data_IF_468066390447
#
_entry.id   IF_468066390447
#
_cell.length_a   1.000
_cell.length_b   1.000
_cell.length_c   1.000
_cell.angle_alpha   90.00
_cell.angle_beta   90.00
_cell.angle_gamma   90.00
#
_symmetry.space_group_name_H-M   'P 1'
#
loop_
_entity.id
_entity.type
_entity.pdbx_description
1 polymer ?
#
# COMPACT_ATOMS: atom_id res chain seq x y z
N UNK A 1 23.05 -15.78 28.26
CA UNK A 1 21.85 -14.74 29.24
C UNK A 1 21.85 -13.42 29.20
N UNK A 2 22.92 -12.33 28.92
CA UNK A 2 23.07 -11.04 29.34
C UNK A 2 22.35 -10.42 28.17
N UNK A 3 22.75 -10.57 26.45
CA UNK A 3 22.30 -10.08 25.58
C UNK A 3 20.37 -10.09 25.73
N UNK A 4 20.10 -11.51 25.93
CA UNK A 4 18.47 -11.62 26.22
C UNK A 4 18.30 -11.35 26.95
N UNK A 5 18.90 -11.17 28.06
CA UNK A 5 17.83 -9.83 29.29
C UNK A 5 17.77 -8.63 28.68
N UNK A 6 19.30 -8.00 28.32
CA UNK A 6 19.52 -6.28 27.50
C UNK A 6 17.83 -6.50 26.32
N UNK A 7 17.78 -7.81 25.57
CA UNK A 7 16.88 -7.37 24.09
C UNK A 7 15.32 -7.49 24.71
N UNK A 8 14.74 -8.35 25.79
CA UNK A 8 13.71 -8.85 26.69
C UNK A 8 13.30 -6.97 27.13
N UNK A 9 14.54 -6.86 28.12
CA UNK A 9 14.60 -5.30 28.55
C UNK A 9 13.92 -3.96 27.71
N UNK A 10 14.50 -4.12 26.62
CA UNK A 10 14.30 -2.88 25.19
C UNK A 10 12.88 -3.27 25.18
N UNK A 11 12.31 -4.37 24.70
CA UNK A 11 11.10 -4.29 24.46
C UNK A 11 9.72 -4.32 25.47
N UNK A 12 10.73 -4.68 26.71
CA UNK A 12 9.57 -4.06 27.79
C UNK A 12 9.39 -3.19 28.31
N UNK A 13 10.28 -2.11 28.13
CA UNK A 13 10.46 -0.51 27.94
C UNK A 13 9.03 -0.08 27.38
N UNK A 14 7.93 0.21 27.88
CA UNK A 14 6.42 0.22 27.65
C UNK A 14 6.90 1.72 27.98
N UNK A 15 5.77 2.37 26.64
CA UNK A 15 5.77 3.87 26.45
C UNK A 15 5.62 4.53 28.02
N UNK A 16 7.01 5.13 28.56
CA UNK A 16 7.01 6.22 29.04
C UNK A 16 5.96 7.30 28.58
N UNK A 17 4.80 7.34 29.20
CA UNK A 17 3.57 8.23 28.94
C UNK A 17 4.02 9.75 29.92
N UNK A 18 4.97 10.15 28.59
CA UNK A 18 5.12 11.78 28.70
C UNK A 18 3.47 11.98 27.77
N UNK A 19 2.62 12.77 28.73
CA UNK A 19 1.34 13.30 28.67
C UNK A 19 1.06 13.36 27.53
N UNK A 20 0.12 12.44 26.50
CA UNK A 20 0.05 12.46 24.78
C UNK A 20 -0.04 13.94 24.27
N UNK A 21 -0.70 14.95 25.61
CA UNK A 21 -1.44 16.74 25.09
C UNK A 21 0.01 17.47 24.41
N UNK A 22 1.42 16.57 24.24
CA UNK A 22 2.74 18.00 23.74
C UNK A 22 2.55 16.59 22.02
N UNK A 23 2.11 15.80 21.95
CA UNK A 23 2.26 14.81 20.08
C UNK A 23 1.01 14.88 19.40
N UNK A 24 -0.36 15.12 20.23
CA UNK A 24 -1.48 16.23 19.52
C UNK A 24 -1.63 17.32 18.64
N UNK A 25 -0.64 17.95 18.96
CA UNK A 25 -0.11 19.10 18.31
C UNK A 25 0.96 19.12 17.05
N UNK A 26 1.28 17.81 17.25
CA UNK A 26 2.58 17.27 16.00
C UNK A 26 1.76 16.59 15.19
N UNK A 27 0.91 16.02 15.43
CA UNK A 27 0.35 14.97 14.46
C UNK A 27 -0.80 15.79 13.99
N UNK A 28 -0.38 16.90 13.54
CA UNK A 28 -1.24 17.94 12.67
C UNK A 28 -2.57 17.34 11.08
N UNK A 29 -3.43 17.20 11.23
CA UNK A 29 -4.38 16.25 10.61
C UNK A 29 -3.62 16.32 8.47
N UNK A 30 -3.00 16.91 9.00
CA UNK A 30 -2.65 16.66 7.35
C UNK A 30 -1.40 15.75 7.25
N UNK A 31 -0.84 14.60 8.34
CA UNK A 31 -0.20 14.24 8.25
C UNK A 31 -0.68 12.28 7.87
N UNK A 32 -2.07 12.45 8.49
CA UNK A 32 -3.30 11.54 8.19
C UNK A 32 -4.08 11.74 7.08
N UNK A 33 -4.08 12.88 6.31
CA UNK A 33 -4.41 13.01 5.33
C UNK A 33 -3.48 12.36 3.96
N UNK A 34 -2.37 13.06 4.03
CA UNK A 34 -1.09 12.41 3.52
C UNK A 34 -1.29 11.15 3.46
N UNK A 35 -1.21 9.86 4.30
CA UNK A 35 -0.90 8.75 4.15
C UNK A 35 -2.68 8.17 3.94
N UNK A 36 -3.72 9.07 4.08
CA UNK A 36 -4.67 8.43 3.31
C UNK A 36 -4.80 8.99 1.61
N UNK A 37 -4.03 10.07 1.44
CA UNK A 37 -4.34 10.12 0.15
C UNK A 37 -3.19 9.06 -0.55
N UNK A 38 -2.06 8.78 -0.26
CA UNK A 38 -1.00 7.95 -0.63
C UNK A 38 -1.98 6.64 -0.37
N UNK A 39 -2.43 5.92 0.48
CA UNK A 39 -3.35 4.60 0.65
C UNK A 39 -4.45 4.60 -0.90
N UNK A 40 -4.83 5.68 -0.94
CA UNK A 40 -6.22 5.56 -1.96
C UNK A 40 -5.69 5.81 -3.58
N UNK A 41 -4.15 6.67 -3.95
CA UNK A 41 -3.86 6.45 -4.86
C UNK A 41 -2.83 4.95 -5.25
N UNK A 42 -2.45 4.39 -3.89
CA UNK A 42 -1.78 2.62 -4.31
C UNK A 42 -3.42 1.94 -4.26
N UNK A 43 -3.99 1.99 -3.53
CA UNK A 43 -5.44 1.44 -3.94
C UNK A 43 -6.23 1.37 -5.60
N UNK A 44 -6.15 2.85 -6.06
CA UNK A 44 -6.60 2.77 -7.41
C UNK A 44 -5.76 2.25 -8.55
N UNK A 45 -4.46 2.32 -8.36
CA UNK A 45 -3.51 1.69 -9.38
C UNK A 45 -3.08 0.10 -8.87
N UNK A 46 -3.39 -0.25 -7.94
CA UNK A 46 -3.58 -1.62 -7.93
C UNK A 46 -5.49 -2.00 -8.58
N UNK A 47 -6.42 -1.17 -8.27
CA UNK A 47 -7.37 -1.84 -9.17
C UNK A 47 -7.15 -1.52 -10.74
N UNK A 48 -6.31 -0.79 -11.08
CA UNK A 48 -6.15 0.03 -12.31
C UNK A 48 -5.42 -1.50 -13.26
N UNK A 49 -4.08 -1.48 -12.23
CA UNK A 49 -3.29 -2.51 -12.68
C UNK A 49 -4.30 -4.01 -12.88
N UNK A 50 -5.22 -4.85 -12.23
CA UNK A 50 -5.81 -5.68 -12.24
C UNK A 50 -6.93 -5.73 -13.41
N UNK A 51 -7.55 -4.48 -13.80
CA UNK A 51 -8.43 -4.15 -15.05
C UNK A 51 -7.90 -4.08 -15.72
N UNK A 52 -6.42 -3.10 -16.40
CA UNK A 52 -5.79 -3.42 -17.29
C UNK A 52 -5.56 -4.94 -17.95
N UNK A 53 -4.89 -6.05 -16.96
CA UNK A 53 -4.70 -6.64 -17.44
C UNK A 53 -5.79 -8.34 -17.46
N UNK A 54 -6.79 -7.51 -17.68
CA UNK A 54 -8.61 -8.34 -18.06
C UNK A 54 -8.23 -7.52 -19.68
N UNK A 55 -7.76 -6.68 -19.68
CA UNK A 55 -8.34 -5.80 -20.94
C UNK A 55 -7.34 -6.07 -21.76
N UNK A 56 -6.15 -6.15 -21.74
CA UNK A 56 -4.71 -6.42 -22.39
C UNK A 56 -5.01 -8.23 -23.20
N UNK A 57 -5.45 -9.05 -21.94
CA UNK A 57 -6.10 -10.55 -22.28
C UNK A 57 -7.42 -10.56 -23.30
N UNK A 58 -8.24 -9.87 -23.22
CA UNK A 58 -9.41 -9.52 -24.63
C UNK A 58 -8.90 -8.64 -25.79
N UNK A 59 -8.25 -8.02 -26.06
CA UNK A 59 -7.33 -7.61 -26.77
C UNK A 59 -6.71 -8.30 -27.93
N UNK A 60 -5.58 -9.05 -26.90
CA UNK A 60 -4.58 -10.06 -27.96
C UNK A 60 -5.40 -11.28 -28.38
N UNK A 61 -6.79 -11.43 -28.01
CA UNK A 61 -8.01 -12.59 -28.38
C UNK A 61 -8.67 -12.29 -29.54
N UNK A 62 -8.56 -10.68 -29.72
CA UNK A 62 -9.51 -10.23 -30.98
C UNK A 62 -8.38 -9.83 -32.08
N UNK A 63 -7.26 -9.32 -32.14
CA UNK A 63 -6.14 -9.07 -32.86
C UNK A 63 -6.43 -10.50 -33.39
N UNK A 64 -5.98 -11.76 -32.77
CA UNK A 64 -5.19 -12.64 -33.29
C UNK A 64 -6.63 -13.60 -33.98
N UNK A 65 -7.89 -13.04 -33.90
CA UNK A 65 -9.26 -13.50 -34.69
C UNK A 65 -9.68 -13.14 -35.81
N UNK A 66 -9.24 -11.57 -35.90
CA UNK A 66 -9.47 -10.54 -37.17
C UNK A 66 -7.62 -11.17 -37.84
N UNK A 67 -6.72 -11.37 -37.47
CA UNK A 67 -5.50 -11.83 -38.53
C UNK A 67 -6.08 -13.37 -39.11
N UNK A 68 -6.48 -13.68 -38.39
CA UNK A 68 -7.36 -15.02 -38.93
C UNK A 68 -8.43 -15.45 -40.64
N UNK A 69 -9.07 -14.45 -39.94
CA UNK A 69 -10.03 -13.79 -41.15
C UNK A 69 -9.49 -13.55 -42.03
N UNK A 70 -8.88 -12.21 -41.99
CA UNK A 70 -7.94 -11.92 -43.75
C UNK A 70 -7.42 -12.48 -44.24
N UNK A 71 -6.45 -13.39 -43.67
CA UNK A 71 -6.14 -15.01 -44.15
C UNK A 71 -7.02 -15.80 -44.76
N UNK A 72 -8.01 -15.59 -44.47
CA UNK A 72 -8.94 -16.78 -45.60
C UNK A 72 -9.63 -16.83 -46.98
#
# INVERSE_FOLDING_TARGET
MRAILTFILILAGSAASAHPGHWGDLAGHDHWVAGAAIGLAGLAALWGALKGKKKDAEDVSEDEAELEEEAT
#
